data_IF_197547779265
#
_entry.id   IF_197547779265
#
_cell.length_a   1.000
_cell.length_b   1.000
_cell.length_c   1.000
_cell.angle_alpha   90.00
_cell.angle_beta   90.00
_cell.angle_gamma   90.00
#
_symmetry.space_group_name_H-M   'P 1'
#
loop_
_entity.id
_entity.type
_entity.pdbx_description
1 polymer ?
#
# COMPACT_ATOMS: atom_id res chain seq x y z
N UNK A 1 -15.73 5.77 19.82
CA UNK A 1 -14.48 7.07 19.80
C UNK A 1 -13.23 5.51 20.25
N UNK A 2 -12.20 5.01 18.67
CA UNK A 2 -11.18 4.68 18.86
C UNK A 2 -10.29 5.62 17.96
N UNK A 3 -9.44 6.36 18.83
CA UNK A 3 -8.08 7.29 17.94
C UNK A 3 -6.97 6.18 17.57
N UNK A 4 -7.37 6.18 16.15
CA UNK A 4 -5.99 5.48 15.69
C UNK A 4 -5.10 6.42 15.47
N UNK A 5 -4.08 5.83 16.91
CA UNK A 5 -2.97 6.35 16.92
C UNK A 5 -1.85 5.39 15.63
N UNK A 6 -1.14 5.90 14.89
CA UNK A 6 -0.32 5.52 13.74
C UNK A 6 0.79 4.78 14.81
N UNK A 7 1.26 3.72 14.93
CA UNK A 7 2.43 3.28 15.22
C UNK A 7 3.62 4.48 14.98
N UNK A 8 3.68 5.27 16.32
CA UNK A 8 5.06 5.98 16.13
C UNK A 8 5.78 5.70 15.55
N UNK A 9 6.54 5.82 14.54
CA UNK A 9 8.18 6.08 15.14
C UNK A 9 8.06 7.14 15.69
N UNK A 10 8.76 6.77 17.25
CA UNK A 10 9.19 7.26 18.44
C UNK A 10 10.03 8.93 18.59
N UNK A 11 9.68 9.37 17.23
CA UNK A 11 10.42 10.24 16.86
C UNK A 11 9.71 11.51 15.88
N UNK A 12 8.29 11.26 15.29
CA UNK A 12 7.41 11.72 14.68
C UNK A 12 7.13 13.29 15.76
N UNK A 13 7.88 14.15 15.43
CA UNK A 13 7.81 15.30 16.14
C UNK A 13 6.47 16.16 15.76
N UNK A 14 5.84 15.60 14.50
CA UNK A 14 4.29 16.67 13.95
C UNK A 14 3.81 15.04 13.75
N UNK A 15 3.36 14.05 14.50
CA UNK A 15 2.57 13.34 14.54
C UNK A 15 0.76 13.53 14.17
N UNK A 16 0.85 14.42 14.71
CA UNK A 16 -0.15 15.54 15.06
C UNK A 16 -1.27 16.14 13.68
N UNK A 17 -0.07 16.52 13.21
CA UNK A 17 -0.39 16.96 11.22
C UNK A 17 -0.37 15.91 10.55
N UNK A 18 0.33 14.89 10.95
CA UNK A 18 0.26 13.62 9.65
C UNK A 18 -1.26 12.95 9.84
N UNK A 19 -1.23 12.87 11.39
CA UNK A 19 -2.59 12.70 11.62
C UNK A 19 -4.04 12.97 10.95
N UNK A 20 -4.15 14.49 10.95
CA UNK A 20 -5.52 15.23 10.61
C UNK A 20 -5.07 15.23 8.62
N UNK A 21 -3.86 16.16 8.20
CA UNK A 21 -4.05 15.66 7.02
C UNK A 21 -4.29 14.20 6.23
N UNK A 22 -3.54 12.73 7.00
CA UNK A 22 -4.18 11.96 6.39
C UNK A 22 -5.77 11.33 6.82
N UNK A 23 -6.86 12.01 7.88
CA UNK A 23 -7.77 12.17 7.83
C UNK A 23 -8.34 13.17 6.46
N UNK A 24 -7.88 14.15 6.04
CA UNK A 24 -8.36 14.65 4.93
C UNK A 24 -8.04 13.99 3.75
N UNK A 25 -6.93 13.53 3.67
CA UNK A 25 -6.62 12.58 2.33
C UNK A 25 -7.89 11.28 2.22
N UNK A 26 -7.94 10.62 2.97
CA UNK A 26 -9.08 9.54 3.27
C UNK A 26 -10.13 10.19 3.04
N UNK A 27 -10.74 11.36 3.09
CA UNK A 27 -11.85 11.78 3.12
C UNK A 27 -12.28 12.40 1.28
N UNK A 28 -11.06 13.15 1.17
CA UNK A 28 -10.94 13.19 -0.52
C UNK A 28 -11.16 12.37 -1.25
N UNK A 29 -10.13 11.08 -1.05
CA UNK A 29 -10.29 9.67 -1.67
C UNK A 29 -11.90 9.17 -1.69
N UNK A 30 -12.42 9.24 -0.62
CA UNK A 30 -13.51 8.31 0.09
C UNK A 30 -14.91 8.62 -0.55
N UNK A 31 -15.26 10.25 -0.03
CA UNK A 31 -16.02 11.07 0.04
C UNK A 31 -15.98 12.02 -1.43
N UNK A 32 -14.54 12.55 -1.40
CA UNK A 32 -15.14 13.36 -2.44
C UNK A 32 -14.14 13.18 -3.77
N UNK A 33 -13.68 11.96 -4.15
CA UNK A 33 -13.56 11.09 -4.94
C UNK A 33 -12.11 12.21 -5.66
N UNK A 34 -11.49 12.65 -5.19
CA UNK A 34 -10.28 13.27 -5.44
C UNK A 34 -8.98 12.84 -5.24
N UNK A 35 -8.69 12.38 -6.62
CA UNK A 35 -7.21 11.70 -6.19
C UNK A 35 -6.12 12.23 -6.01
N UNK A 36 -6.12 13.54 -6.67
CA UNK A 36 -5.02 14.43 -6.69
C UNK A 36 -4.61 15.24 -5.34
N UNK A 37 -5.86 15.31 -4.37
CA UNK A 37 -6.16 15.73 -3.30
C UNK A 37 -5.46 14.54 -2.36
N UNK A 38 -5.83 13.69 -2.49
CA UNK A 38 -5.47 12.54 -1.37
C UNK A 38 -3.70 12.53 -1.64
N UNK A 39 -3.89 12.57 -2.91
CA UNK A 39 -1.93 12.38 -3.00
C UNK A 39 -1.75 13.86 -2.38
N UNK A 40 -1.86 14.68 -2.45
CA UNK A 40 -1.01 15.89 -2.15
C UNK A 40 -1.26 16.05 -0.30
N UNK A 41 -2.11 15.70 0.31
CA UNK A 41 -2.14 15.36 1.53
C UNK A 41 -1.34 14.58 1.98
N UNK A 42 -1.40 12.92 1.76
CA UNK A 42 -0.31 12.15 2.07
C UNK A 42 1.31 12.93 1.79
N UNK A 43 1.15 13.54 0.69
CA UNK A 43 3.03 13.65 0.24
C UNK A 43 3.37 14.88 1.24
N UNK A 44 2.42 16.00 1.77
CA UNK A 44 2.29 16.51 2.67
C UNK A 44 2.66 15.68 4.57
N UNK A 45 1.99 15.02 4.59
CA UNK A 45 2.13 14.21 6.06
C UNK A 45 3.51 13.85 5.88
N UNK A 46 3.78 13.09 4.84
CA UNK A 46 5.17 12.36 4.40
C UNK A 46 6.38 13.02 5.00
N UNK A 47 6.64 14.29 4.36
CA UNK A 47 7.54 15.37 4.68
C UNK A 47 7.48 16.39 5.76
N UNK A 48 6.36 15.98 6.61
CA UNK A 48 6.29 16.60 8.06
C UNK A 48 6.64 14.97 8.87
N UNK A 49 6.29 14.78 8.23
CA UNK A 49 6.64 12.85 9.02
C UNK A 49 8.11 13.01 9.38
N UNK A 50 8.76 13.34 8.37
CA UNK A 50 10.16 12.88 8.12
C UNK A 50 10.67 14.19 8.50
N UNK A 51 10.32 15.69 8.36
CA UNK A 51 10.98 16.84 9.72
C UNK A 51 11.57 16.69 10.63
N UNK A 52 13.00 16.47 11.03
CA UNK A 52 13.57 16.72 12.33
C UNK A 52 13.36 17.38 13.36
N UNK A 53 12.35 18.60 12.79
CA UNK A 53 12.28 19.54 14.42
C UNK A 53 9.93 19.45 14.15
N UNK A 54 9.79 20.35 15.82
CA UNK A 54 8.45 20.51 15.47
C UNK A 54 8.43 21.45 14.53
N UNK A 55 6.90 21.72 13.87
CA UNK A 55 6.66 22.96 12.85
C UNK A 55 5.95 23.75 13.59
N UNK A 56 6.79 24.91 13.76
CA UNK A 56 6.04 25.93 14.55
C UNK A 56 4.95 27.04 14.12
N UNK A 57 4.74 27.15 12.50
CA UNK A 57 4.01 27.78 11.77
C UNK A 57 3.58 27.36 10.35
N UNK A 58 2.55 27.79 9.59
CA UNK A 58 2.02 27.53 8.57
C UNK A 58 3.32 28.08 7.34
N UNK A 59 4.48 29.19 7.85
CA UNK A 59 4.54 29.63 7.17
C UNK A 59 6.61 28.68 6.74
N UNK A 60 7.08 27.94 8.34
CA UNK A 60 7.21 26.93 8.25
C UNK A 60 7.44 26.12 7.66
N UNK A 61 6.12 24.99 7.88
CA UNK A 61 5.66 24.17 7.00
C UNK A 61 5.59 24.46 5.49
N UNK A 62 5.41 25.52 4.86
CA UNK A 62 5.59 26.34 3.19
C UNK A 62 6.71 25.73 2.56
N UNK A 63 7.76 25.75 3.12
CA UNK A 63 9.12 25.70 2.83
C UNK A 63 9.42 24.30 2.49
N UNK A 64 8.42 23.17 3.32
CA UNK A 64 8.74 22.07 2.81
C UNK A 64 8.05 21.61 0.79
N UNK A 65 9.03 21.13 0.37
CA UNK A 65 8.15 20.57 -1.03
C UNK A 65 6.85 19.55 -0.46
N UNK A 66 5.46 20.23 -1.06
CA UNK A 66 4.69 19.53 -0.70
C UNK A 66 3.76 20.04 -0.14
N UNK A 67 3.86 21.07 0.58
CA UNK A 67 3.17 21.53 1.61
C UNK A 67 2.99 22.86 0.89
N UNK A 68 1.75 22.90 0.26
CA UNK A 68 0.99 24.41 -0.51
C UNK A 68 0.89 25.02 0.73
N UNK A 69 -0.02 26.88 0.04
CA UNK A 69 -1.02 27.70 0.96
C UNK A 69 -1.52 26.84 2.10
N UNK A 70 -2.85 26.41 1.18
CA UNK A 70 -3.54 25.89 1.47
C UNK A 70 -3.73 24.19 2.81
N UNK A 71 -2.37 24.03 3.15
CA UNK A 71 -2.05 23.25 3.90
C UNK A 71 -1.23 23.90 4.63
N UNK A 72 -0.08 25.03 4.66
CA UNK A 72 -0.43 25.92 5.69
C UNK A 72 -0.90 26.72 6.69
N UNK A 73 -2.04 27.04 5.67
CA UNK A 73 -2.99 27.41 6.58
C UNK A 73 -4.00 26.86 7.16
N UNK A 74 -3.94 25.33 7.22
CA UNK A 74 -4.56 24.63 8.45
C UNK A 74 -3.53 24.37 9.32
N UNK A 75 -2.19 24.28 9.06
CA UNK A 75 -1.52 23.99 9.81
C UNK A 75 -1.38 25.41 11.56
N UNK A 76 -2.05 26.07 10.31
CA UNK A 76 -1.65 27.42 11.35
C UNK A 76 -2.92 27.54 11.76
N UNK A 77 -4.49 27.32 11.57
CA UNK A 77 -5.14 27.04 12.55
C UNK A 77 -5.37 25.73 13.31
N UNK A 78 -5.00 24.68 12.96
CA UNK A 78 -4.44 23.79 14.22
C UNK A 78 -3.40 24.13 14.93
N UNK A 79 -2.44 24.64 14.74
CA UNK A 79 -1.66 25.32 16.10
C UNK A 79 -2.61 26.45 16.70
N UNK A 80 -3.44 27.00 16.28
CA UNK A 80 -4.18 28.30 17.00
C UNK A 80 -5.41 27.39 18.20
N UNK A 81 -6.06 26.55 17.41
CA UNK A 81 -7.19 26.15 18.14
C UNK A 81 -7.33 25.01 18.47
N UNK A 82 -5.75 23.98 18.35
CA UNK A 82 -6.32 22.47 18.65
C UNK A 82 -7.12 21.76 17.88
N UNK A 83 -8.05 22.18 16.72
CA UNK A 83 -8.73 21.66 15.78
C UNK A 83 -9.05 22.22 14.41
N UNK A 84 -9.44 21.44 13.83
CA UNK A 84 -9.79 21.81 11.88
C UNK A 84 -11.03 22.08 11.66
N UNK A 85 -11.70 23.15 11.92
CA UNK A 85 -13.07 23.69 11.28
C UNK A 85 -13.57 22.68 10.36
N UNK A 86 -13.02 22.25 9.03
CA UNK A 86 -12.99 21.56 7.92
C UNK A 86 -13.28 20.13 8.14
N UNK A 87 -12.85 19.69 9.86
CA UNK A 87 -12.77 18.36 9.85
C UNK A 87 -14.07 17.88 11.21
N UNK A 88 -14.20 18.69 11.49
CA UNK A 88 -15.37 18.56 12.49
C UNK A 88 -16.94 18.68 11.67
N UNK A 89 -16.60 19.77 10.50
CA UNK A 89 -17.67 19.30 9.60
C UNK A 89 -17.96 18.13 9.07
N UNK A 90 -17.22 16.99 8.66
CA UNK A 90 -16.69 15.78 8.10
C UNK A 90 -17.23 15.10 9.06
N UNK A 91 -16.98 15.42 10.30
CA UNK A 91 -17.27 14.34 11.24
C UNK A 91 -19.16 14.52 11.55
N UNK A 92 -19.71 15.66 11.32
CA UNK A 92 -21.18 15.85 11.48
C UNK A 92 -21.76 15.43 10.50
N UNK A 93 -21.15 14.56 9.07
CA UNK A 93 -21.85 14.55 7.79
C UNK A 93 -22.16 12.82 8.20
N UNK A 94 -23.12 12.68 8.31
CA UNK A 94 -23.59 10.76 8.61
C UNK A 94 -23.49 10.14 7.29
N UNK A 95 -23.09 10.98 6.22
CA UNK A 95 -23.11 10.33 4.87
C UNK A 95 -21.05 10.22 4.38
N UNK A 96 -20.29 10.79 5.15
CA UNK A 96 -19.16 10.97 4.96
C UNK A 96 -18.71 10.04 5.70
N UNK A 97 -19.02 9.75 7.01
CA UNK A 97 -19.10 8.51 8.16
C UNK A 97 -19.33 7.44 7.67
N UNK A 98 -20.61 6.98 6.73
CA UNK A 98 -21.05 6.19 6.41
C UNK A 98 -19.49 5.64 5.69
N UNK A 99 -19.75 6.68 4.22
CA UNK A 99 -19.01 6.34 3.22
C UNK A 99 -17.17 5.79 3.73
N UNK A 100 -16.71 6.46 4.70
CA UNK A 100 -15.52 6.24 5.53
C UNK A 100 -15.17 4.80 6.32
N UNK A 101 -16.71 4.50 6.37
CA UNK A 101 -16.83 3.33 7.15
C UNK A 101 -16.52 1.93 6.30
N UNK A 102 -17.74 1.95 5.44
CA UNK A 102 -18.02 1.26 4.24
C UNK A 102 -16.62 0.83 3.63
N UNK A 103 -15.61 2.02 3.02
CA UNK A 103 -14.36 1.77 1.95
C UNK A 103 -13.29 1.38 3.17
N UNK A 104 -13.51 1.01 4.35
CA UNK A 104 -12.72 0.13 5.28
C UNK A 104 -12.50 -1.34 4.81
N UNK A 105 -13.81 -1.86 4.36
CA UNK A 105 -13.90 -3.26 4.55
C UNK A 105 -13.14 -3.75 2.78
N UNK A 106 -12.34 -4.63 2.77
CA UNK A 106 -11.48 -4.74 2.06
C UNK A 106 -12.44 -5.02 0.45
N UNK A 107 -12.13 -4.50 -0.42
CA UNK A 107 -13.30 -5.04 -1.92
C UNK A 107 -13.94 -3.90 -2.08
N UNK A 108 -14.24 -2.98 -0.91
CA UNK A 108 -15.76 -1.97 -1.17
C UNK A 108 -14.47 -0.58 -1.46
N UNK A 109 -14.59 0.12 -2.63
CA UNK A 109 -14.06 1.66 -2.96
C UNK A 109 -15.18 2.38 -3.01
N UNK A 110 -15.03 3.67 -2.86
CA UNK A 110 -15.62 4.89 -3.27
C UNK A 110 -16.33 5.06 -4.02
N UNK A 111 -16.36 4.03 -5.08
CA UNK A 111 -17.64 4.06 -6.54
C UNK A 111 -18.90 2.85 -5.33
N UNK A 112 -18.35 1.41 -4.74
CA UNK A 112 -19.45 1.17 -4.35
C UNK A 112 -19.75 1.53 -2.78
N UNK A 113 -19.28 2.27 -2.59
CA UNK A 113 -19.82 3.00 -1.02
C UNK A 113 -20.64 3.36 -1.28
N UNK A 114 -20.90 4.63 -1.84
CA UNK A 114 -21.90 5.15 -2.49
C UNK A 114 -23.43 4.68 -3.29
N UNK A 115 -22.77 3.38 -4.14
CA UNK A 115 -23.90 2.54 -4.35
C UNK A 115 -24.85 2.15 -2.95
N UNK A 116 -24.03 1.77 -2.29
CA UNK A 116 -24.56 0.98 -0.91
C UNK A 116 -25.28 2.35 -0.06
N UNK A 117 -25.21 3.63 0.03
CA UNK A 117 -25.47 4.10 0.64
C UNK A 117 -26.78 4.74 -0.18
N UNK A 118 -26.75 4.82 -1.11
CA UNK A 118 -28.29 4.64 -2.11
C UNK A 118 -29.08 4.15 -1.51
N UNK A 119 -28.83 2.10 -1.20
CA UNK A 119 -29.34 1.75 -0.80
C UNK A 119 -29.73 1.39 0.90
N UNK A 120 -29.37 2.64 1.39
CA UNK A 120 -29.80 2.45 2.63
C UNK A 120 -28.58 1.80 3.42
N UNK A 121 -27.62 0.95 3.28
CA UNK A 121 -26.44 0.37 3.80
C UNK A 121 -25.64 1.78 4.23
N UNK A 122 -25.21 1.99 5.60
CA UNK A 122 -24.76 2.24 6.21
C UNK A 122 -23.70 2.04 7.32
N UNK A 123 -24.40 0.73 7.89
CA UNK A 123 -23.45 0.08 9.07
C UNK A 123 -22.95 -1.51 8.25
N UNK A 124 -21.91 -1.92 9.52
CA UNK A 124 -21.56 -2.87 9.07
C UNK A 124 -22.64 -4.28 9.63
N UNK A 125 -23.41 -4.01 10.22
CA UNK A 125 -24.92 -4.60 10.33
C UNK A 125 -25.82 -4.75 9.16
N UNK A 126 -25.91 -3.55 8.69
CA UNK A 126 -26.73 -3.25 7.13
C UNK A 126 -25.91 -4.07 6.09
N UNK A 127 -24.46 -4.18 5.96
CA UNK A 127 -23.85 -5.50 4.89
C UNK A 127 -24.17 -6.53 5.43
N UNK A 128 -23.88 -6.53 6.51
CA UNK A 128 -24.42 -8.42 7.46
C UNK A 128 -25.75 -9.03 7.20
N UNK A 129 -26.73 -8.00 6.76
CA UNK A 129 -28.22 -8.30 6.61
C UNK A 129 -28.25 -8.59 4.90
N UNK A 130 -27.43 -8.16 4.08
CA UNK A 130 -27.61 -7.97 2.55
C UNK A 130 -26.20 -8.26 1.85
N UNK A 131 -25.67 -9.59 2.10
CA UNK A 131 -24.81 -9.79 1.68
C UNK A 131 -24.91 -10.40 0.53
N UNK A 132 -26.10 -10.58 -0.46
CA UNK A 132 -26.34 -10.73 -1.81
C UNK A 132 -25.84 -9.38 -2.54
N UNK A 133 -25.51 -8.28 -1.88
CA UNK A 133 -25.34 -7.16 -2.72
C UNK A 133 -23.75 -7.19 -2.97
N UNK A 134 -22.89 -7.61 -1.97
CA UNK A 134 -21.74 -8.25 -1.96
C UNK A 134 -20.85 -9.12 -2.82
N UNK A 135 -20.06 -8.61 -3.74
CA UNK A 135 -18.98 -9.70 -4.59
C UNK A 135 -18.20 -10.60 -3.70
N UNK A 136 -17.37 -11.29 -4.07
CA UNK A 136 -16.53 -12.62 -3.47
C UNK A 136 -15.89 -11.69 -2.37
N UNK A 137 -14.95 -11.05 -2.95
CA UNK A 137 -13.89 -10.03 -2.19
C UNK A 137 -14.15 -9.37 -1.11
N UNK A 138 -15.58 -8.59 -1.06
CA UNK A 138 -16.14 -7.76 -0.13
C UNK A 138 -16.81 -8.64 0.43
N UNK A 139 -17.50 -10.01 0.40
CA UNK A 139 -17.50 -10.90 1.09
C UNK A 139 -16.44 -11.69 2.59
N UNK A 140 -15.29 -11.43 2.01
CA UNK A 140 -13.81 -11.77 2.26
C UNK A 140 -13.71 -10.81 3.20
N UNK A 141 -13.54 -9.68 2.45
CA UNK A 141 -13.31 -8.14 3.49
C UNK A 141 -14.38 -8.12 4.62
N UNK A 142 -15.28 -8.38 4.47
CA UNK A 142 -16.38 -8.24 5.50
C UNK A 142 -16.21 -9.41 6.81
N UNK A 143 -15.73 -10.71 6.15
CA UNK A 143 -15.74 -11.77 7.03
C UNK A 143 -14.30 -11.39 7.89
N UNK A 144 -13.91 -10.62 7.60
CA UNK A 144 -12.48 -10.90 8.37
C UNK A 144 -12.16 -9.30 9.00
N UNK A 145 -12.99 -8.09 8.77
CA UNK A 145 -13.05 -6.68 8.86
C UNK A 145 -12.15 -6.52 9.82
N UNK A 146 -12.35 -7.02 11.39
CA UNK A 146 -11.66 -6.24 12.34
C UNK A 146 -10.29 -7.15 12.03
N UNK A 147 -9.94 -8.53 11.91
CA UNK A 147 -8.66 -8.87 11.51
C UNK A 147 -8.04 -7.67 10.77
N UNK A 148 -8.24 -7.72 9.72
CA UNK A 148 -7.68 -6.62 8.88
C UNK A 148 -7.18 -5.39 8.91
N UNK A 149 -7.99 -4.59 9.89
CA UNK A 149 -7.56 -3.93 10.75
C UNK A 149 -6.29 -3.56 11.62
N UNK A 150 -6.05 -4.88 12.28
CA UNK A 150 -5.13 -4.99 13.13
C UNK A 150 -3.69 -5.05 12.40
N UNK A 151 -2.71 -4.71 12.91
CA UNK A 151 -1.39 -4.51 12.49
C UNK A 151 -0.89 -6.15 12.70
N UNK A 152 0.42 -6.20 11.90
CA UNK A 152 0.92 -7.69 12.10
C UNK A 152 2.00 -7.69 12.53
N UNK A 153 2.59 -7.98 13.81
CA UNK A 153 3.98 -7.91 14.47
C UNK A 153 5.06 -8.79 13.33
N UNK A 154 5.91 -8.02 13.59
CA UNK A 154 7.07 -8.53 12.30
C UNK A 154 7.52 -9.86 12.66
N UNK A 155 7.40 -10.30 14.35
CA UNK A 155 7.71 -11.73 14.35
C UNK A 155 6.62 -12.58 13.89
N UNK A 156 5.83 -12.16 13.51
CA UNK A 156 4.71 -12.81 13.36
C UNK A 156 4.84 -13.28 11.58
N UNK A 157 5.40 -12.21 11.10
CA UNK A 157 5.82 -11.84 9.56
C UNK A 157 6.41 -13.41 9.13
N UNK A 158 7.78 -12.97 10.43
CA UNK A 158 8.93 -14.01 10.12
C UNK A 158 8.83 -15.49 10.09
N UNK A 159 7.93 -16.14 11.20
CA UNK A 159 7.53 -17.29 11.32
C UNK A 159 6.35 -17.64 9.95
N UNK A 160 5.35 -16.74 9.46
CA UNK A 160 5.09 -17.18 8.19
C UNK A 160 6.11 -16.99 7.03
N UNK A 161 6.90 -16.05 7.31
CA UNK A 161 8.34 -16.01 6.23
C UNK A 161 8.88 -17.39 5.99
N UNK A 162 9.18 -18.08 7.15
CA UNK A 162 9.81 -19.30 7.47
C UNK A 162 9.08 -20.89 6.52
N UNK A 163 8.20 -20.44 6.96
CA UNK A 163 6.55 -21.55 6.70
C UNK A 163 6.73 -21.44 4.54
N UNK A 164 6.71 -20.51 4.47
CA UNK A 164 6.49 -20.16 3.20
C UNK A 164 7.82 -20.17 2.08
N UNK A 165 8.97 -19.82 2.64
CA UNK A 165 10.25 -20.35 2.07
C UNK A 165 10.06 -21.60 2.11
N UNK A 166 9.97 -22.25 3.49
CA UNK A 166 10.32 -24.34 3.32
C UNK A 166 9.80 -24.55 2.32
N UNK A 167 8.11 -24.61 2.55
CA UNK A 167 7.10 -25.04 1.66
C UNK A 167 7.60 -24.89 -0.09
N UNK A 168 7.64 -23.38 -0.43
CA UNK A 168 7.76 -23.23 -1.86
C UNK A 168 9.14 -23.57 -2.32
N UNK A 169 10.03 -24.19 -1.32
CA UNK A 169 11.44 -24.51 -1.83
C UNK A 169 11.89 -25.81 -1.86
N UNK A 170 10.45 -26.70 -1.08
CA UNK A 170 10.55 -28.00 -0.66
C UNK A 170 9.94 -28.50 -2.19
N UNK A 171 8.66 -27.24 -3.05
CA UNK A 171 8.18 -27.99 -4.08
C UNK A 171 9.31 -27.76 -5.71
N UNK A 172 10.22 -26.65 -5.62
CA UNK A 172 11.28 -26.09 -6.47
C UNK A 172 12.58 -25.88 -6.16
N UNK A 173 13.42 -25.76 -5.58
CA UNK A 173 14.94 -25.05 -5.28
C UNK A 173 15.10 -24.31 -5.55
N UNK A 174 14.63 -24.08 -7.69
CA UNK A 174 14.74 -22.90 -8.52
C UNK A 174 14.03 -21.61 -7.91
N UNK A 175 13.22 -21.27 -6.93
CA UNK A 175 11.94 -20.53 -6.62
C UNK A 175 12.68 -19.32 -5.81
N UNK A 176 13.03 -18.16 -6.22
CA UNK A 176 13.52 -17.16 -5.39
C UNK A 176 12.16 -16.45 -4.44
N UNK A 177 12.21 -16.52 -3.48
CA UNK A 177 11.17 -15.76 -2.73
C UNK A 177 11.69 -14.38 -1.79
N UNK A 178 11.09 -13.64 -1.73
CA UNK A 178 11.24 -12.10 -0.98
C UNK A 178 10.26 -11.33 -0.70
N UNK A 179 10.00 -11.29 0.83
CA UNK A 179 8.97 -10.94 1.51
C UNK A 179 9.32 -9.17 1.32
N UNK A 180 8.27 -8.44 0.92
CA UNK A 180 8.72 -6.94 0.41
C UNK A 180 7.60 -6.31 1.34
N UNK A 181 7.12 -4.88 0.75
CA UNK A 181 6.25 -4.07 1.82
C UNK A 181 6.88 -3.25 2.62
N UNK A 182 6.02 -3.11 4.22
CA UNK A 182 6.81 -2.64 5.04
C UNK A 182 7.76 -3.36 5.42
N UNK A 183 7.33 -4.42 5.46
CA UNK A 183 8.79 -5.29 6.19
C UNK A 183 10.10 -5.94 5.68
N UNK A 184 10.11 -5.25 4.84
CA UNK A 184 11.51 -5.33 3.78
C UNK A 184 12.17 -3.55 3.89
N UNK A 185 10.93 -2.65 4.07
CA UNK A 185 11.71 -1.66 4.37
C UNK A 185 11.99 -1.44 6.40
N UNK A 186 12.11 -2.59 7.08
CA UNK A 186 12.52 -2.62 8.27
C UNK A 186 11.29 -2.25 9.80
N UNK A 187 9.97 -2.06 8.72
CA UNK A 187 8.73 -2.08 9.81
C UNK A 187 8.36 -2.82 11.06
N UNK A 188 8.10 -2.34 12.36
CA UNK A 188 8.29 -3.41 13.27
C UNK A 188 6.89 -4.25 13.51
N UNK A 189 5.70 -3.20 12.61
CA UNK A 189 4.24 -4.20 12.07
C UNK A 189 4.09 -3.52 10.66
N UNK A 190 3.38 -4.20 10.34
CA UNK A 190 2.99 -4.11 8.76
C UNK A 190 1.42 -4.68 9.22
N UNK A 191 0.89 -3.64 7.80
CA UNK A 191 -0.35 -4.32 7.36
C UNK A 191 -1.09 -5.56 6.81
N UNK A 192 -0.09 -6.10 5.66
CA UNK A 192 -0.37 -7.32 4.95
C UNK A 192 1.40 -7.57 4.39
N UNK A 193 1.08 -8.84 4.12
CA UNK A 193 2.24 -9.58 3.88
C UNK A 193 2.33 -9.90 2.15
N UNK A 194 3.25 -9.28 1.50
CA UNK A 194 3.83 -9.11 0.37
C UNK A 194 4.76 -10.08 -0.10
N UNK A 195 4.24 -11.15 -1.34
CA UNK A 195 5.52 -11.74 -1.00
C UNK A 195 5.36 -11.82 -2.84
N UNK A 196 6.68 -11.36 -2.97
CA UNK A 196 7.50 -11.35 -4.52
C UNK A 196 7.95 -12.92 -4.87
N UNK A 197 7.68 -13.69 -5.85
CA UNK A 197 8.48 -14.84 -5.89
C UNK A 197 8.86 -14.57 -7.65
N UNK A 198 9.81 -15.34 -7.73
CA UNK A 198 10.63 -15.31 -9.28
C UNK A 198 10.48 -17.11 -9.55
N UNK A 199 10.92 -17.42 -10.73
CA UNK A 199 11.37 -18.67 -10.93
C UNK A 199 11.83 -18.81 -12.35
N UNK A 200 12.70 -19.67 -12.98
CA UNK A 200 13.60 -19.40 -13.88
C UNK A 200 12.58 -20.26 -15.09
N UNK A 201 11.43 -20.61 -15.16
CA UNK A 201 10.61 -20.78 -16.22
C UNK A 201 9.71 -19.96 -16.61
N UNK A 202 9.15 -18.75 -15.27
CA UNK A 202 8.50 -17.48 -15.53
C UNK A 202 8.72 -16.52 -16.40
N UNK A 203 8.27 -16.65 -17.65
CA UNK A 203 8.34 -14.88 -19.00
C UNK A 203 7.37 -14.39 -18.91
N UNK A 204 7.43 -13.31 -19.72
CA UNK A 204 6.76 -12.27 -19.91
C UNK A 204 5.04 -12.33 -20.61
N UNK A 205 5.57 -13.56 -21.63
CA UNK A 205 4.41 -13.95 -22.42
C UNK A 205 3.68 -15.27 -22.20
N UNK A 206 3.99 -15.91 -20.96
CA UNK A 206 3.58 -17.06 -20.75
C UNK A 206 2.80 -17.38 -19.25
N UNK A 207 1.74 -16.83 -19.22
CA UNK A 207 0.43 -16.96 -18.49
C UNK A 207 0.28 -18.13 -17.85
N UNK A 208 -0.09 -19.19 -18.84
CA UNK A 208 -0.02 -20.95 -18.76
C UNK A 208 1.00 -21.32 -17.73
N UNK A 209 2.13 -20.31 -17.69
CA UNK A 209 3.27 -21.42 -17.23
C UNK A 209 2.67 -20.51 -15.53
N UNK A 210 2.53 -18.86 -15.46
CA UNK A 210 2.60 -18.50 -14.52
C UNK A 210 0.83 -18.99 -13.52
N UNK A 211 -0.05 -19.19 -14.37
CA UNK A 211 -1.33 -19.77 -13.02
C UNK A 211 -0.65 -21.30 -12.96
N UNK A 212 0.02 -21.94 -13.46
CA UNK A 212 0.28 -23.26 -13.25
C UNK A 212 1.45 -23.36 -11.90
N UNK A 213 2.84 -22.25 -11.82
CA UNK A 213 3.22 -22.00 -10.91
C UNK A 213 2.46 -21.31 -9.61
N UNK A 214 1.68 -20.20 -10.02
CA UNK A 214 0.89 -19.73 -8.93
C UNK A 214 0.06 -20.93 -8.37
N UNK A 215 -0.94 -21.77 -8.92
CA UNK A 215 -1.48 -22.63 -8.54
C UNK A 215 -1.04 -24.00 -7.62
N UNK A 216 0.36 -24.20 -8.22
CA UNK A 216 1.20 -25.18 -7.07
C UNK A 216 1.72 -24.32 -5.72
N UNK A 217 2.32 -23.34 -5.76
CA UNK A 217 2.47 -22.53 -4.80
C UNK A 217 1.45 -22.41 -3.75
N UNK A 218 0.25 -21.78 -4.03
CA UNK A 218 -1.37 -22.00 -3.38
C UNK A 218 -1.67 -23.63 -3.09
N UNK A 219 -1.26 -24.48 -3.51
CA UNK A 219 -1.31 -26.18 -2.94
C UNK A 219 -0.06 -26.10 -1.95
N UNK A 220 1.19 -26.07 -1.97
CA UNK A 220 2.04 -25.70 -1.39
C UNK A 220 2.23 -25.39 -0.26
N UNK A 221 1.41 -23.94 0.36
CA UNK A 221 1.05 -23.49 1.50
C UNK A 221 0.14 -23.88 2.27
N UNK A 222 -0.96 -24.92 1.19
CA UNK A 222 -1.75 -25.35 2.36
C UNK A 222 -2.71 -24.62 3.19
N UNK A 223 -2.52 -25.33 4.48
CA UNK A 223 -3.25 -25.17 5.50
C UNK A 223 -2.91 -23.46 5.99
N UNK A 224 -1.87 -23.04 5.62
CA UNK A 224 -1.18 -21.26 5.29
C UNK A 224 -2.59 -20.68 4.74
N UNK A 225 -2.51 -21.08 4.26
CA UNK A 225 -3.90 -20.31 3.23
C UNK A 225 -5.27 -20.69 3.96
N UNK A 226 -5.85 -19.66 4.39
CA UNK A 226 -7.45 -19.74 4.70
C UNK A 226 -8.97 -19.54 4.12
N UNK A 227 -8.31 -18.10 2.92
CA UNK A 227 -9.15 -17.88 2.06
C UNK A 227 -9.01 -17.35 0.67
N UNK A 228 -9.37 -17.34 -0.76
CA UNK A 228 -8.52 -16.54 -1.96
C UNK A 228 -9.46 -15.70 -1.80
N UNK A 229 -9.09 -14.16 -2.21
CA UNK A 229 -9.85 -13.40 -2.95
C UNK A 229 -9.96 -13.32 -4.16
N UNK A 230 -8.73 -13.43 -4.82
CA UNK A 230 -8.83 -13.72 -6.38
C UNK A 230 -7.52 -13.92 -6.66
N UNK A 231 -7.26 -14.78 -8.03
CA UNK A 231 -5.88 -15.43 -8.16
C UNK A 231 -5.76 -15.40 -9.64
N UNK A 232 -5.06 -15.03 -10.67
CA UNK A 232 -5.28 -15.17 -11.48
C UNK A 232 -2.94 -15.54 -12.09
N UNK A 233 -3.02 -15.10 -13.45
CA UNK A 233 -1.68 -15.83 -13.62
C UNK A 233 -0.36 -15.56 -13.24
N UNK A 234 -0.85 -14.31 -12.51
CA UNK A 234 1.03 -13.75 -11.96
C UNK A 234 0.34 -12.84 -10.68
N UNK A 235 -0.89 -12.99 -10.17
CA UNK A 235 -0.82 -12.18 -9.08
C UNK A 235 -2.15 -13.32 -8.46
N UNK A 236 -1.78 -13.32 -7.35
CA UNK A 236 -2.49 -14.19 -5.72
C UNK A 236 -2.95 -13.37 -4.91
N UNK A 237 -3.97 -12.97 -4.18
CA UNK A 237 -4.61 -11.96 -3.33
C UNK A 237 -5.56 -13.16 -2.23
N UNK A 238 -5.40 -13.54 -1.05
CA UNK A 238 -5.32 -14.35 -0.14
C UNK A 238 -5.32 -13.81 1.24
N UNK A 239 -6.01 -14.64 2.11
CA UNK A 239 -6.23 -15.15 3.64
C UNK A 239 -4.96 -15.81 4.00
N UNK A 240 -4.13 -15.71 4.96
CA UNK A 240 -3.32 -16.58 5.72
C UNK A 240 -3.47 -16.37 7.10
N UNK A 241 -2.81 -17.54 7.72
CA UNK A 241 -3.03 -17.88 9.33
C UNK A 241 -2.02 -18.59 9.53
N UNK A 242 -1.28 -18.10 10.85
CA UNK A 242 -0.19 -18.71 11.60
C UNK A 242 -0.63 -19.79 12.19
N UNK A 243 -1.71 -19.78 13.23
CA UNK A 243 -2.16 -21.15 13.71
C UNK A 243 -3.93 -20.59 14.06
N UNK A 244 -4.48 -21.43 14.64
CA UNK A 244 -5.66 -21.16 15.67
C UNK A 244 -5.65 -20.11 16.08
N UNK A 245 -4.66 -19.94 17.12
CA UNK A 245 -4.57 -18.82 18.06
C UNK A 245 -4.00 -17.26 17.41
N UNK A 246 -3.88 -17.40 16.20
CA UNK A 246 -3.45 -16.13 15.05
C UNK A 246 -4.83 -15.48 14.19
N UNK A 247 -4.82 -13.93 14.15
CA UNK A 247 -5.63 -13.27 13.45
C UNK A 247 -5.25 -13.98 11.69
N UNK A 248 -6.85 -13.67 11.15
CA UNK A 248 -6.44 -13.83 10.04
C UNK A 248 -5.57 -12.65 8.91
N UNK A 249 -4.46 -12.80 8.38
CA UNK A 249 -3.45 -11.70 7.49
C UNK A 249 -4.35 -11.64 6.43
N UNK A 250 -4.05 -10.49 5.54
CA UNK A 250 -3.98 -10.62 4.41
C UNK A 250 -2.66 -10.93 3.48
N UNK A 251 -2.77 -11.33 2.23
CA UNK A 251 -0.98 -12.12 1.76
C UNK A 251 -1.47 -11.76 0.33
N UNK A 252 -0.61 -11.43 0.29
CA UNK A 252 -0.69 -11.45 -1.24
C UNK A 252 0.84 -11.43 -2.38
N UNK A 253 0.63 -12.21 -3.03
CA UNK A 253 1.77 -13.32 -3.69
C UNK A 253 2.25 -12.89 -5.33
N UNK A 254 3.00 -12.38 -5.86
CA UNK A 254 2.93 -11.96 -6.81
C UNK A 254 4.40 -12.38 -7.69
N UNK A 255 4.10 -13.10 -8.79
CA UNK A 255 4.56 -14.05 -9.67
C UNK A 255 5.20 -13.20 -10.39
N UNK A 256 6.81 -12.86 -10.54
CA UNK A 256 7.62 -12.25 -11.61
C UNK A 256 8.66 -13.01 -12.68
N UNK A 257 8.83 -12.46 -13.94
CA UNK A 257 10.25 -13.38 -14.25
C UNK A 257 11.54 -12.94 -13.84
N UNK A 258 12.28 -13.52 -13.80
CA UNK A 258 13.99 -13.56 -12.92
C UNK A 258 14.19 -11.85 -13.24
N UNK A 259 14.23 -11.77 -14.68
CA UNK A 259 15.04 -10.51 -15.53
C UNK A 259 14.21 -9.84 -14.88
N UNK A 260 12.86 -9.02 -14.49
CA UNK A 260 12.27 -8.03 -14.11
C UNK A 260 12.31 -7.98 -12.24
N UNK A 261 13.57 -8.99 -11.50
CA UNK A 261 13.19 -8.80 -10.40
C UNK A 261 14.07 -7.75 -9.78
N UNK A 262 14.72 -6.84 -9.98
CA UNK A 262 14.96 -5.75 -9.22
C UNK A 262 13.78 -4.43 -9.64
N UNK A 263 13.43 -4.48 -10.79
CA UNK A 263 12.55 -3.10 -11.04
C UNK A 263 11.32 -3.47 -9.91
N UNK A 264 10.30 -4.96 -10.11
CA UNK A 264 9.49 -5.65 -8.72
C UNK A 264 9.79 -5.15 -7.44
N UNK A 265 11.01 -5.79 -6.82
CA UNK A 265 11.43 -5.57 -5.71
C UNK A 265 11.45 -4.36 -5.02
N UNK A 266 11.73 -3.57 -6.21
CA UNK A 266 11.90 -1.83 -5.86
C UNK A 266 10.76 -1.26 -5.41
N UNK A 267 9.36 -1.90 -6.71
CA UNK A 267 8.31 -1.79 -6.68
C UNK A 267 7.27 -2.15 -4.97
N UNK A 268 7.34 -2.88 -4.97
CA UNK A 268 7.08 -4.39 -4.10
C UNK A 268 7.45 -3.68 -2.50
N UNK A 269 9.13 -3.22 -2.48
CA UNK A 269 9.18 -2.61 -1.26
C UNK A 269 8.19 -1.58 -0.91
N UNK A 270 8.09 -0.46 -2.02
CA UNK A 270 7.87 0.77 -1.57
C UNK A 270 8.66 1.60 -0.91
N UNK A 271 8.20 2.50 -0.34
CA UNK A 271 6.52 3.06 0.16
C UNK A 271 5.59 3.47 -1.39
N UNK A 272 4.55 3.42 -1.25
CA UNK A 272 3.37 3.58 -2.57
C UNK A 272 3.87 5.35 -2.26
N UNK A 273 4.04 6.34 -1.98
CA UNK A 273 4.58 7.56 -1.49
C UNK A 273 6.16 7.53 -2.42
N UNK A 274 6.90 6.88 -2.11
CA UNK A 274 8.08 6.88 -2.32
C UNK A 274 8.12 6.04 -3.84
N UNK A 275 7.18 5.52 -4.09
CA UNK A 275 6.77 4.77 -5.65
C UNK A 275 6.61 6.20 -6.39
N UNK A 276 5.80 6.69 -6.17
CA UNK A 276 5.30 7.43 -7.03
C UNK A 276 6.16 9.00 -7.44
N UNK A 277 7.11 9.29 -6.27
CA UNK A 277 7.71 10.15 -6.80
C UNK A 277 8.89 10.11 -6.57
N UNK A 278 9.71 8.57 -7.14
CA UNK A 278 10.46 8.10 -7.59
C UNK A 278 10.47 7.73 -9.21
N UNK A 279 9.71 7.54 -10.10
CA UNK A 279 8.54 7.22 -10.83
C UNK A 279 8.32 9.22 -11.59
N UNK A 280 7.86 9.56 -11.06
CA UNK A 280 7.70 11.25 -11.31
C UNK A 280 9.30 11.94 -11.44
N UNK A 281 9.84 11.89 -10.87
CA UNK A 281 11.97 12.12 -11.27
C UNK A 281 11.99 11.40 -12.43
N UNK A 282 11.97 10.25 -12.31
CA UNK A 282 11.97 8.87 -13.73
C UNK A 282 11.76 9.76 -14.81
N UNK A 283 10.68 10.58 -14.73
CA UNK A 283 9.90 10.88 -15.92
C UNK A 283 10.57 12.21 -16.44
N UNK A 284 10.87 12.81 -15.31
CA UNK A 284 11.46 14.36 -15.03
C UNK A 284 13.04 13.78 -16.34
N UNK A 285 13.44 13.40 -15.65
CA UNK A 285 14.90 12.44 -16.66
C UNK A 285 14.72 11.49 -18.01
N UNK A 286 13.63 11.90 -18.40
CA UNK A 286 13.18 10.85 -19.37
C UNK A 286 13.29 9.80 -19.60
N UNK A 287 12.64 9.20 -18.03
CA UNK A 287 12.32 7.42 -18.12
C UNK A 287 11.07 7.21 -17.96
N UNK A 288 10.72 6.04 -18.10
CA UNK A 288 9.29 5.84 -17.41
C UNK A 288 9.83 4.38 -16.69
N UNK A 289 9.44 4.57 -15.45
CA UNK A 289 9.61 2.61 -14.05
C UNK A 289 8.35 2.29 -14.04
N UNK A 290 8.30 1.38 -13.98
CA UNK A 290 7.51 0.37 -13.45
C UNK A 290 7.63 -0.63 -12.46
N UNK A 291 7.09 -1.72 -12.25
CA UNK A 291 6.97 -3.00 -11.43
C UNK A 291 8.28 -4.35 -12.27
N UNK A 292 8.40 -3.73 -13.92
CA UNK A 292 8.42 -4.63 -14.89
C UNK A 292 10.40 -4.29 -15.79
N UNK A 293 10.26 -2.89 -15.34
CA UNK A 293 11.41 -2.01 -16.38
C UNK A 293 11.45 -0.59 -16.02
N UNK A 294 12.85 -0.42 -16.41
CA UNK A 294 13.03 1.29 -16.37
C UNK A 294 13.18 1.30 -18.30
N UNK A 295 12.40 2.82 -18.70
CA UNK A 295 12.60 2.87 -20.41
C UNK A 295 12.96 3.78 -20.57
N UNK A 296 13.90 4.35 -21.56
CA UNK A 296 13.85 5.84 -21.84
C UNK A 296 12.82 6.03 -22.72
N UNK A 297 12.61 7.73 -22.74
CA UNK A 297 11.54 8.30 -23.25
C UNK A 297 12.53 9.24 -24.63
N UNK A 298 11.89 8.91 -25.52
CA UNK A 298 12.31 9.56 -26.81
C UNK A 298 12.14 10.91 -26.90
N UNK A 299 12.42 11.86 -27.97
CA UNK A 299 12.32 13.06 -27.76
C UNK A 299 10.68 13.11 -28.66
N UNK A 300 10.20 12.32 -29.04
CA UNK A 300 8.33 12.24 -29.62
C UNK A 300 7.84 11.81 -28.41
N UNK A 301 8.43 11.75 -26.88
CA UNK A 301 7.69 10.98 -26.04
C UNK A 301 7.30 9.17 -25.93
N UNK A 302 8.05 8.94 -27.23
CA UNK A 302 7.77 6.92 -27.66
C UNK A 302 9.38 6.50 -26.12
N UNK A 303 8.31 5.44 -25.92
CA UNK A 303 9.28 4.71 -24.92
C UNK A 303 10.15 3.86 -25.78
N UNK A 304 11.18 3.65 -25.52
CA UNK A 304 12.28 2.77 -25.77
C UNK A 304 12.20 1.24 -25.58
N UNK A 305 13.10 0.52 -25.88
CA UNK A 305 13.39 -0.55 -24.85
C UNK A 305 14.06 -0.63 -23.64
N UNK A 306 13.43 -1.71 -22.86
CA UNK A 306 14.02 -1.67 -20.96
C UNK A 306 15.53 -1.96 -21.34
N UNK A 307 16.46 -0.83 -20.27
CA UNK A 307 17.56 -1.25 -20.03
C UNK A 307 17.75 -2.14 -19.61
N UNK A 308 18.84 -2.13 -19.26
CA UNK A 308 19.58 -3.55 -18.33
C UNK A 308 19.82 -3.66 -17.18
N UNK A 309 19.27 -4.09 -16.29
CA UNK A 309 19.21 -3.81 -15.07
C UNK A 309 19.89 -5.26 -14.18
N UNK A 310 20.35 -5.05 -13.42
CA UNK A 310 21.04 -6.34 -12.45
C UNK A 310 21.05 -6.13 -11.13
N UNK A 311 20.84 -4.55 -10.58
CA UNK A 311 20.69 -4.13 -8.88
C UNK A 311 19.70 -3.84 -8.76
N UNK A 312 18.99 -3.06 -7.47
CA UNK A 312 17.65 -2.12 -7.37
C UNK A 312 18.66 -0.72 -7.59
N UNK A 313 20.12 -0.50 -7.68
CA UNK A 313 21.11 0.17 -7.39
C UNK A 313 21.23 1.39 -8.75
N UNK A 314 21.30 0.12 -10.04
CA UNK A 314 21.21 0.51 -11.62
C UNK A 314 20.33 1.36 -11.60
N UNK A 315 18.63 1.24 -11.15
CA UNK A 315 17.67 1.71 -11.65
C UNK A 315 17.95 3.24 -11.02
N UNK A 316 18.35 3.63 -10.05
CA UNK A 316 18.76 4.88 -8.79
C UNK A 316 19.60 5.33 -9.89
N UNK A 317 21.08 4.69 -10.18
CA UNK A 317 22.01 5.36 -11.10
C UNK A 317 21.36 5.89 -12.38
N UNK A 318 20.66 5.11 -13.48
CA UNK A 318 19.90 5.79 -14.61
C UNK A 318 19.04 6.69 -14.72
N UNK A 319 18.78 7.22 -13.20
CA UNK A 319 17.61 8.78 -13.20
C UNK A 319 18.14 9.29 -11.97
N UNK A 320 19.81 9.05 -11.92
CA UNK A 320 20.28 10.83 -11.27
C UNK A 320 19.38 10.64 -10.16
N UNK A 321 19.56 9.30 -9.07
CA UNK A 321 18.57 9.40 -7.65
C UNK A 321 19.85 8.49 -7.03
N UNK A 322 19.92 9.51 -5.91
CA UNK A 322 20.91 8.73 -4.95
C UNK A 322 19.97 7.60 -4.23
N UNK A 323 21.03 6.43 -4.35
CA UNK A 323 20.57 5.21 -3.43
C UNK A 323 20.19 5.66 -2.14
N UNK A 324 19.08 4.70 -2.13
CA UNK A 324 18.11 4.68 -0.80
C UNK A 324 17.75 2.90 -0.38
N UNK A 325 18.55 2.86 0.80
CA UNK A 325 18.26 1.65 1.09
C UNK A 325 17.36 1.17 1.53
N UNK A 326 16.22 0.01 1.52
CA UNK A 326 14.76 0.09 1.83
C UNK A 326 14.09 0.52 3.11
N UNK A 327 14.95 0.28 3.95
CA UNK A 327 14.87 1.21 5.00
C UNK A 327 14.30 2.75 5.23
N UNK A 328 15.05 3.43 4.26
CA UNK A 328 14.96 4.86 4.14
C UNK A 328 14.07 5.63 3.31
N UNK A 329 13.38 4.20 2.42
CA UNK A 329 12.03 4.72 1.59
C UNK A 329 10.61 4.13 2.10
N UNK A 330 10.61 4.92 3.15
CA UNK A 330 9.72 4.66 4.73
C UNK A 330 9.14 6.45 4.49
N UNK A 331 8.24 6.86 2.97
CA UNK A 331 7.75 8.26 2.97
C UNK A 331 6.04 8.06 2.98
#
# INVERSE_FOLDING_TARGET
MSKRKNPSTNNNLNADFCDFLMELADYEKNVSRNIHKYNAYRKAASVLAAHPKRIESGQEAKKLNGVGEKISNKIDEFLQTGKLRKLDNIHNDEKAQAISLLTRVSGIGPVKAADLIIKGIKTLEDLNKNKDLLNHHQLIGLKYFEDFEQKIPREEIQKIEAIIKKNILNLDCDYTITICGSYRRGASQSGDIDVLVTHPTMKLDKEKIGEKLLKKIKEALGELIVDVISMGATKFMGVCRLSEEHLNRRLDIRLIPNEQYHCAVLYFTGSDVFNKDMRAHALEKRFTLNEYSLRPIGVTGVHGQPVPITSEEDIFDYIDYPYKKPEERNL
#
